data_IF_998281576803
#
_entry.id   IF_998281576803
#
_cell.length_a   1.000
_cell.length_b   1.000
_cell.length_c   1.000
_cell.angle_alpha   90.00
_cell.angle_beta   90.00
_cell.angle_gamma   90.00
#
_symmetry.space_group_name_H-M   'P 1'
#
loop_
_entity.id
_entity.type
_entity.pdbx_description
1 polymer ?
#
# COMPACT_ATOMS: atom_id res chain seq x y z
N UNK A 1 -67.25 23.12 7.48
CA UNK A 1 -67.03 21.95 7.53
C UNK A 1 -66.67 21.53 5.39
N UNK A 2 -66.35 20.48 5.63
CA UNK A 2 -65.77 19.47 4.40
C UNK A 2 -65.20 20.52 3.37
N UNK A 3 -63.57 20.04 2.72
CA UNK A 3 -63.21 19.94 0.98
C UNK A 3 -61.85 19.25 1.56
N UNK A 4 -61.88 17.97 1.38
CA UNK A 4 -61.65 17.02 0.11
C UNK A 4 -60.09 17.27 -0.34
N UNK A 5 -59.24 16.39 -0.59
CA UNK A 5 -58.55 15.61 -1.07
C UNK A 5 -57.08 16.75 -2.09
N UNK A 6 -56.12 16.49 -1.50
CA UNK A 6 -55.27 16.18 -2.31
C UNK A 6 -54.06 15.28 -1.65
N UNK A 7 -53.86 14.29 -2.12
CA UNK A 7 -52.68 13.02 -1.89
C UNK A 7 -51.62 13.77 -2.55
N UNK A 8 -50.03 14.15 -2.01
CA UNK A 8 -49.07 14.12 -2.68
C UNK A 8 -48.61 13.31 -1.97
N UNK A 9 -47.67 12.46 -3.13
CA UNK A 9 -46.67 11.69 -2.04
C UNK A 9 -45.79 12.08 -2.15
N UNK A 10 -44.95 11.77 -0.47
CA UNK A 10 -43.89 11.67 0.01
C UNK A 10 -43.18 10.83 -1.40
N UNK A 11 -42.21 11.50 -2.53
CA UNK A 11 -41.64 10.52 -3.13
C UNK A 11 -39.77 11.30 -2.97
N UNK A 12 -39.24 10.61 -2.09
CA UNK A 12 -38.17 10.90 -2.13
C UNK A 12 -37.28 10.97 -3.44
N UNK A 13 -36.76 11.95 -4.21
CA UNK A 13 -36.12 12.06 -5.26
C UNK A 13 -34.31 11.95 -4.70
N UNK A 14 -33.98 11.32 -3.73
CA UNK A 14 -32.78 11.43 -3.98
C UNK A 14 -32.45 10.08 -4.82
N UNK A 15 -32.39 10.73 -6.48
CA UNK A 15 -32.01 9.94 -7.36
C UNK A 15 -30.43 9.73 -7.28
N UNK A 16 -29.81 9.05 -6.92
CA UNK A 16 -28.32 8.93 -6.86
C UNK A 16 -28.04 9.49 -8.23
N UNK A 17 -27.31 10.58 -8.23
CA UNK A 17 -25.96 10.66 -8.71
C UNK A 17 -25.04 9.95 -7.94
N UNK A 18 -24.82 8.94 -7.91
CA UNK A 18 -23.20 8.25 -7.60
C UNK A 18 -22.98 8.71 -9.09
N UNK A 19 -22.12 9.71 -9.11
CA UNK A 19 -21.24 9.90 -10.10
C UNK A 19 -20.60 8.54 -10.25
N UNK A 20 -20.81 8.42 -11.76
CA UNK A 20 -19.79 7.22 -12.36
C UNK A 20 -18.12 7.38 -11.98
N UNK A 21 -17.81 7.16 -10.99
CA UNK A 21 -15.93 7.26 -10.82
C UNK A 21 -16.21 5.67 -10.92
N UNK A 22 -16.00 5.77 -12.53
CA UNK A 22 -15.13 4.63 -13.03
C UNK A 22 -13.59 4.73 -12.28
N UNK A 23 -14.02 3.57 -11.52
CA UNK A 23 -12.64 3.35 -10.74
C UNK A 23 -11.55 3.03 -11.63
N UNK A 24 -10.70 3.94 -12.20
CA UNK A 24 -9.61 4.12 -12.61
C UNK A 24 -8.38 4.04 -11.46
N UNK A 25 -8.69 3.07 -10.82
CA UNK A 25 -7.29 2.97 -9.95
C UNK A 25 -6.22 1.55 -10.66
N UNK A 26 -5.30 2.86 -11.10
CA UNK A 26 -4.42 1.66 -11.57
C UNK A 26 -3.00 1.41 -10.90
N UNK A 27 -1.70 1.16 -11.69
CA UNK A 27 -0.38 1.65 -11.11
C UNK A 27 -0.16 2.62 -12.11
N UNK A 28 0.72 3.99 -11.69
CA UNK A 28 1.79 4.53 -12.63
C UNK A 28 2.48 4.45 -12.44
N UNK A 29 3.53 4.22 -13.81
CA UNK A 29 5.22 4.27 -14.16
C UNK A 29 5.32 5.66 -14.41
N UNK A 30 6.29 6.29 -13.29
CA UNK A 30 6.93 7.57 -14.11
C UNK A 30 8.81 7.29 -14.52
N UNK A 31 8.77 8.21 -16.03
CA UNK A 31 9.55 7.65 -16.66
C UNK A 31 10.32 9.07 -16.87
N UNK A 32 11.73 9.44 -16.69
CA UNK A 32 12.45 10.40 -17.01
C UNK A 32 13.41 10.10 -18.05
N UNK A 33 12.80 10.76 -19.56
CA UNK A 33 13.60 10.02 -20.51
C UNK A 33 14.22 11.45 -21.06
N UNK A 34 15.40 11.08 -21.87
CA UNK A 34 16.00 11.76 -22.60
C UNK A 34 16.22 11.35 -24.20
N UNK A 35 15.61 11.67 -25.40
CA UNK A 35 15.41 12.01 -26.47
C UNK A 35 16.30 12.43 -27.84
N UNK A 36 17.43 11.74 -28.36
CA UNK A 36 17.90 12.93 -29.14
C UNK A 36 17.23 12.62 -30.64
N UNK A 37 17.50 13.47 -31.90
CA UNK A 37 16.93 14.62 -32.87
C UNK A 37 16.36 12.47 -33.67
N UNK A 38 15.46 13.08 -34.07
CA UNK A 38 14.73 11.30 -35.08
C UNK A 38 15.51 10.27 -34.29
N UNK A 39 15.89 10.07 -32.77
CA UNK A 39 15.57 9.12 -31.66
C UNK A 39 13.98 8.29 -31.50
N UNK A 40 14.05 7.24 -30.93
CA UNK A 40 12.99 6.79 -30.25
C UNK A 40 13.81 6.19 -29.22
N UNK A 41 12.40 6.32 -28.05
CA UNK A 41 12.58 5.89 -26.79
C UNK A 41 10.97 4.90 -26.59
N UNK A 42 11.68 3.34 -26.10
CA UNK A 42 10.70 1.97 -25.73
C UNK A 42 10.34 2.08 -24.73
N UNK A 43 9.53 2.24 -23.84
CA UNK A 43 8.87 1.91 -22.54
C UNK A 43 7.95 0.97 -22.50
N UNK A 44 8.09 -0.70 -21.51
CA UNK A 44 7.70 -1.54 -21.73
C UNK A 44 6.51 -1.89 -20.25
N UNK A 45 5.90 -2.45 -20.50
CA UNK A 45 4.19 -2.43 -19.22
C UNK A 45 3.96 -3.21 -19.55
N UNK A 46 2.78 -4.15 -18.55
CA UNK A 46 2.03 -5.27 -18.90
C UNK A 46 0.70 -4.89 -18.02
N UNK A 47 -0.05 -4.15 -19.08
CA UNK A 47 -1.88 -4.43 -18.24
C UNK A 47 -2.18 -5.92 -18.06
N UNK A 48 -3.12 -5.94 -16.78
CA UNK A 48 -3.39 -7.54 -16.25
C UNK A 48 -5.11 -7.77 -16.58
N UNK A 49 -5.70 -6.67 -16.40
CA UNK A 49 -6.95 -6.82 -16.61
C UNK A 49 -7.43 -5.16 -17.66
N UNK A 50 -8.83 -5.66 -17.31
CA UNK A 50 -9.75 -4.48 -18.10
C UNK A 50 -9.76 -2.79 -17.56
N UNK A 51 -9.61 -1.91 -18.17
CA UNK A 51 -9.15 -0.72 -17.99
C UNK A 51 -8.89 0.50 -19.13
N UNK A 52 -8.79 1.38 -18.68
CA UNK A 52 -7.50 2.88 -19.24
C UNK A 52 -6.10 2.51 -19.22
N UNK A 53 -5.71 2.35 -20.11
CA UNK A 53 -4.12 3.12 -19.96
C UNK A 53 -4.25 4.18 -20.50
N UNK A 54 -3.96 5.22 -20.08
CA UNK A 54 -3.32 6.55 -20.16
C UNK A 54 -2.21 7.28 -20.15
N UNK A 55 -1.71 8.05 -21.08
CA UNK A 55 -0.12 8.21 -21.45
C UNK A 55 -0.20 9.91 -20.84
N UNK A 56 0.57 10.17 -20.12
CA UNK A 56 0.63 11.87 -19.93
C UNK A 56 2.51 12.18 -20.33
N UNK A 57 2.39 12.74 -21.17
CA UNK A 57 4.03 13.07 -21.45
C UNK A 57 4.21 15.06 -21.55
N UNK A 58 5.23 15.32 -20.93
CA UNK A 58 5.76 16.96 -20.87
C UNK A 58 6.85 16.63 -21.38
N UNK A 59 8.06 17.51 -22.55
CA UNK A 59 9.35 17.63 -23.04
C UNK A 59 9.87 18.98 -23.00
N UNK A 60 10.99 19.00 -22.27
CA UNK A 60 11.62 20.28 -22.68
C UNK A 60 12.66 19.97 -23.84
N UNK A 61 12.83 21.49 -24.71
CA UNK A 61 12.76 22.45 -24.50
C UNK A 61 11.28 22.70 -25.48
N UNK A 62 10.24 23.73 -24.30
CA UNK A 62 9.16 23.95 -25.55
C UNK A 62 9.31 24.01 -26.86
N UNK A 63 8.06 24.11 -27.43
CA UNK A 63 8.13 24.41 -28.32
C UNK A 63 8.51 23.44 -29.51
N UNK A 64 8.97 21.65 -28.88
CA UNK A 64 8.93 20.86 -30.08
C UNK A 64 8.50 19.41 -30.12
N UNK A 65 8.09 19.59 -31.21
CA UNK A 65 7.10 18.36 -31.94
C UNK A 65 8.07 16.65 -31.75
N UNK A 66 6.66 15.79 -30.97
CA UNK A 66 7.27 14.44 -30.75
C UNK A 66 5.89 13.52 -31.14
N UNK A 67 6.51 12.43 -31.17
CA UNK A 67 4.50 11.74 -31.10
C UNK A 67 5.32 10.45 -29.99
N UNK A 68 4.00 10.09 -30.00
CA UNK A 68 3.78 8.85 -28.83
C UNK A 68 3.01 7.60 -29.52
N UNK A 69 3.38 6.33 -29.34
CA UNK A 69 2.59 5.39 -29.90
C UNK A 69 1.94 3.89 -29.15
N UNK A 70 1.20 3.71 -28.74
CA UNK A 70 1.14 2.46 -27.90
C UNK A 70 1.19 0.99 -28.77
N UNK A 71 1.50 0.41 -28.74
CA UNK A 71 1.69 -0.80 -29.63
C UNK A 71 1.60 -2.23 -28.35
N UNK A 72 1.16 -3.41 -28.54
CA UNK A 72 1.20 -4.60 -28.24
C UNK A 72 1.80 -5.88 -28.53
N UNK A 73 2.36 -6.47 -28.19
CA UNK A 73 3.42 -7.52 -28.68
C UNK A 73 2.83 -8.19 -29.49
N UNK A 74 1.13 -9.02 -29.56
CA UNK A 74 0.94 -9.52 -30.66
C UNK A 74 0.03 -8.65 -31.50
N UNK A 75 0.34 -7.92 -31.46
CA UNK A 75 -0.32 -6.98 -33.15
C UNK A 75 1.35 -5.47 -33.29
N UNK A 76 1.01 -5.96 -34.57
CA UNK A 76 1.90 -5.16 -35.30
C UNK A 76 1.64 -3.63 -35.61
N UNK A 77 0.70 -3.05 -35.71
CA UNK A 77 0.03 -1.78 -35.97
C UNK A 77 -0.18 -1.04 -34.63
N UNK A 78 0.26 0.23 -34.39
CA UNK A 78 -0.22 1.31 -33.32
C UNK A 78 -1.93 0.67 -33.13
N UNK A 79 -1.83 0.60 -31.80
CA UNK A 79 -3.35 0.21 -31.30
C UNK A 79 -3.73 2.25 -30.51
N UNK A 80 -2.72 3.00 -30.90
CA UNK A 80 -3.31 4.23 -30.46
C UNK A 80 -1.81 5.04 -30.64
N UNK A 81 -2.17 6.26 -31.10
CA UNK A 81 -1.30 7.17 -31.67
C UNK A 81 -1.29 8.75 -31.48
N UNK A 82 -0.63 9.55 -31.63
CA UNK A 82 -0.69 10.94 -31.03
C UNK A 82 0.59 11.85 -31.41
N UNK A 83 0.38 12.71 -32.52
CA UNK A 83 1.60 13.82 -32.22
C UNK A 83 1.09 15.39 -31.94
N UNK A 84 2.07 15.99 -31.21
CA UNK A 84 2.24 17.30 -30.63
C UNK A 84 3.20 17.73 -30.06
N UNK A 85 2.98 19.28 -29.53
CA UNK A 85 4.38 19.76 -28.44
C UNK A 85 3.90 19.86 -27.75
N UNK A 86 5.12 20.09 -26.73
CA UNK A 86 4.77 20.36 -25.54
C UNK A 86 4.49 19.10 -24.53
N UNK A 87 3.27 19.19 -24.68
CA UNK A 87 2.74 17.94 -23.89
C UNK A 87 1.67 17.28 -24.73
N UNK A 88 1.62 16.04 -24.31
CA UNK A 88 0.88 15.41 -25.37
C UNK A 88 -0.01 14.28 -23.94
N UNK A 89 -1.41 13.83 -23.97
CA UNK A 89 -2.00 13.00 -23.78
C UNK A 89 -2.43 11.89 -24.68
N UNK A 90 -2.53 10.71 -24.16
CA UNK A 90 -3.00 9.83 -25.06
C UNK A 90 -4.02 8.38 -24.52
N UNK A 91 -4.83 8.08 -24.44
CA UNK A 91 -5.81 7.32 -23.51
C UNK A 91 -6.26 5.91 -24.73
N UNK A 92 -6.21 4.50 -23.92
CA UNK A 92 -6.58 3.55 -24.84
C UNK A 92 -7.49 2.42 -23.75
N UNK A 93 -8.49 2.04 -24.16
CA UNK A 93 -9.30 1.30 -23.70
C UNK A 93 -8.91 -0.42 -23.96
N UNK A 94 -8.60 -0.40 -22.30
CA UNK A 94 -8.32 -1.95 -22.61
C UNK A 94 -9.62 -2.59 -21.92
N UNK A 95 -10.16 -3.78 -23.45
CA UNK A 95 -11.48 -4.08 -23.61
C UNK A 95 -11.74 -5.75 -22.38
N UNK A 96 -10.35 -6.18 -22.24
CA UNK A 96 -10.22 -8.17 -21.97
C UNK A 96 -9.23 -7.95 -21.16
N UNK A 97 -9.13 -8.89 -19.95
CA UNK A 97 -7.85 -9.37 -19.32
C UNK A 97 -6.74 -9.84 -20.45
N UNK A 98 -5.40 -9.05 -20.47
CA UNK A 98 -4.22 -9.62 -21.40
C UNK A 98 -3.27 -10.10 -20.35
N UNK A 99 -3.30 -11.15 -19.10
CA UNK A 99 -1.98 -11.51 -18.50
C UNK A 99 -1.31 -12.21 -19.70
N UNK A 100 0.14 -11.68 -18.99
CA UNK A 100 1.19 -12.34 -19.81
C UNK A 100 1.69 -11.49 -21.25
N UNK A 101 0.61 -10.44 -21.54
CA UNK A 101 0.70 -9.86 -23.24
C UNK A 101 1.55 -8.48 -22.57
N UNK A 102 3.11 -8.04 -23.17
CA UNK A 102 3.91 -6.69 -23.21
C UNK A 102 3.34 -6.02 -24.08
N UNK A 103 3.19 -4.92 -23.33
CA UNK A 103 2.67 -3.44 -24.02
C UNK A 103 4.15 -2.45 -23.58
N UNK A 104 4.14 -1.71 -25.36
CA UNK A 104 5.25 -0.68 -25.66
C UNK A 104 4.65 0.63 -25.94
N UNK A 105 4.86 1.28 -25.02
CA UNK A 105 5.10 3.01 -25.47
C UNK A 105 6.30 3.10 -26.48
N UNK A 106 6.19 3.67 -27.08
CA UNK A 106 7.39 4.20 -28.31
C UNK A 106 6.93 5.92 -28.29
N UNK A 107 8.38 6.51 -27.91
CA UNK A 107 7.96 8.16 -27.51
C UNK A 107 9.19 8.72 -28.81
N UNK A 108 9.07 9.21 -29.90
CA UNK A 108 10.02 9.45 -31.25
C UNK A 108 9.77 11.17 -30.87
N UNK A 109 11.25 11.70 -30.89
CA UNK A 109 11.92 12.98 -31.49
C UNK A 109 11.46 13.15 -32.32
N UNK A 110 10.76 14.42 -33.13
CA UNK A 110 10.37 14.74 -34.32
C UNK A 110 11.34 16.49 -34.63
N UNK A 111 11.64 16.76 -33.46
CA UNK A 111 12.85 17.63 -33.27
C UNK A 111 13.97 17.66 -34.07
N UNK A 112 14.65 18.45 -34.55
CA UNK A 112 16.44 18.96 -34.37
C UNK A 112 16.81 19.51 -33.39
N UNK A 113 16.94 19.08 -32.62
CA UNK A 113 17.89 18.84 -31.08
C UNK A 113 17.01 17.76 -30.24
N UNK A 114 17.74 17.77 -28.98
CA UNK A 114 17.42 16.37 -27.64
C UNK A 114 16.09 17.16 -27.22
N UNK A 115 15.45 16.08 -26.79
CA UNK A 115 14.27 16.25 -25.90
C UNK A 115 14.19 15.58 -24.78
N UNK A 116 14.20 16.55 -23.50
CA UNK A 116 14.22 15.67 -22.04
C UNK A 116 12.94 15.59 -21.40
N UNK A 117 12.12 14.86 -20.59
CA UNK A 117 10.73 15.17 -20.16
C UNK A 117 10.74 14.08 -19.36
N UNK A 118 8.87 14.40 -18.84
CA UNK A 118 8.55 13.25 -18.11
C UNK A 118 7.40 12.45 -18.94
N UNK A 119 7.43 11.26 -19.05
CA UNK A 119 6.54 10.41 -19.46
C UNK A 119 6.00 9.57 -17.93
N UNK A 120 4.54 9.44 -17.81
CA UNK A 120 3.88 9.08 -16.70
C UNK A 120 2.59 7.63 -17.56
N UNK A 121 2.67 6.60 -17.17
CA UNK A 121 2.19 5.48 -18.07
C UNK A 121 1.47 5.12 -16.81
N UNK A 122 -0.30 5.38 -16.78
CA UNK A 122 -1.00 4.39 -16.11
C UNK A 122 -1.74 3.55 -16.82
N UNK A 123 -2.51 2.53 -16.12
CA UNK A 123 -2.70 1.00 -16.49
C UNK A 123 -3.18 0.23 -15.36
N UNK A 124 -4.18 -0.36 -16.19
CA UNK A 124 -4.73 -1.49 -15.58
C UNK A 124 -4.30 -2.82 -14.41
N UNK A 125 -3.92 -3.11 -13.36
CA UNK A 125 -3.30 -4.28 -12.65
C UNK A 125 -4.50 -4.88 -12.20
N UNK A 126 -5.14 -6.34 -12.08
CA UNK A 126 -5.91 -6.54 -11.61
C UNK A 126 -6.29 -6.47 -9.62
N UNK A 127 -4.82 -6.70 -8.86
CA UNK A 127 -4.76 -6.78 -7.64
C UNK A 127 -4.33 -5.53 -7.08
N UNK A 128 -3.60 -4.75 -8.20
CA UNK A 128 -3.32 -3.17 -7.38
C UNK A 128 -4.26 -1.75 -7.96
N UNK A 129 -5.64 -2.42 -8.61
CA UNK A 129 -6.62 -1.99 -8.81
C UNK A 129 -7.69 -1.94 -7.96
N UNK A 130 -7.93 -3.46 -7.01
CA UNK A 130 -8.76 -3.42 -5.62
C UNK A 130 -8.12 -2.40 -4.67
N UNK A 131 -6.45 -2.85 -4.36
CA UNK A 131 -5.96 -2.09 -3.29
C UNK A 131 -6.37 -0.62 -3.68
N UNK A 132 -5.99 0.14 -4.72
CA UNK A 132 -5.85 1.39 -5.47
C UNK A 132 -7.99 1.89 -4.88
N UNK A 133 -8.54 0.85 -5.25
CA UNK A 133 -9.66 1.27 -5.25
C UNK A 133 -10.55 1.35 -3.84
N UNK A 134 -9.91 0.43 -2.96
CA UNK A 134 -10.71 0.45 -1.69
C UNK A 134 -10.50 0.82 -0.37
N UNK A 135 -8.83 1.69 -0.84
CA UNK A 135 -7.92 2.56 -0.13
C UNK A 135 -8.12 3.64 -0.10
N UNK A 136 -8.18 4.38 -1.73
CA UNK A 136 -7.98 5.26 -2.32
C UNK A 136 -6.27 5.64 -2.86
N UNK A 137 -5.27 4.74 -2.97
CA UNK A 137 -4.13 4.85 -2.73
C UNK A 137 -3.75 5.29 -4.33
N UNK A 138 -2.76 6.48 -4.54
CA UNK A 138 -1.87 6.33 -5.40
C UNK A 138 -0.94 5.40 -5.21
N UNK A 139 -0.65 4.65 -6.38
CA UNK A 139 0.19 3.22 -6.75
C UNK A 139 1.34 3.63 -7.90
N UNK A 140 2.17 4.00 -7.66
CA UNK A 140 3.35 4.47 -8.45
C UNK A 140 4.69 2.97 -8.87
N UNK A 141 5.27 3.63 -9.58
CA UNK A 141 6.90 2.99 -9.97
C UNK A 141 7.81 4.21 -10.42
N UNK A 142 8.88 4.47 -10.32
CA UNK A 142 9.60 4.97 -10.79
C UNK A 142 10.82 4.46 -11.71
N UNK A 143 11.42 5.03 -12.80
CA UNK A 143 12.63 5.21 -13.35
C UNK A 143 12.68 3.01 -13.93
N UNK A 144 12.71 2.84 -15.54
CA UNK A 144 12.86 2.08 -15.66
C UNK A 144 12.66 0.05 -15.24
N UNK A 145 12.13 0.34 -13.72
CA UNK A 145 11.71 -0.89 -13.12
C UNK A 145 10.85 -1.73 -13.63
N UNK A 146 11.34 -2.83 -12.81
CA UNK A 146 9.94 -4.06 -12.82
C UNK A 146 8.98 -3.18 -12.31
N UNK A 147 7.45 -3.13 -12.39
CA UNK A 147 6.08 -2.54 -12.16
C UNK A 147 5.58 -3.21 -11.08
N UNK A 148 5.38 -2.43 -10.05
CA UNK A 148 4.21 -3.15 -9.00
C UNK A 148 3.55 -4.35 -9.33
N UNK A 149 4.06 -5.42 -8.85
CA UNK A 149 3.61 -7.37 -9.86
C UNK A 149 1.82 -7.30 -9.00
N UNK A 150 1.33 -8.32 -9.41
CA UNK A 150 -0.08 -8.55 -8.66
C UNK A 150 0.12 -9.45 -7.41
N UNK A 151 0.85 -10.22 -7.58
CA UNK A 151 1.02 -10.48 -6.18
C UNK A 151 1.46 -9.52 -5.14
N UNK A 152 2.10 -8.73 -5.18
CA UNK A 152 2.66 -7.45 -4.43
C UNK A 152 1.71 -6.63 -3.93
N UNK A 153 0.69 -6.54 -4.97
CA UNK A 153 -0.03 -5.78 -5.01
C UNK A 153 -1.77 -6.31 -3.91
N UNK A 154 -1.66 -7.66 -4.45
CA UNK A 154 -2.72 -8.46 -3.41
C UNK A 154 -2.01 -8.62 -1.96
N UNK A 155 -0.67 -8.91 -1.79
CA UNK A 155 0.27 -9.17 -0.28
C UNK A 155 0.00 -7.83 0.09
N UNK A 156 0.54 -6.48 -0.40
CA UNK A 156 -0.38 -5.48 0.09
C UNK A 156 -2.00 -5.43 0.81
N UNK A 157 -2.82 -5.41 -0.21
CA UNK A 157 -4.36 -5.35 0.05
C UNK A 157 -4.36 -6.59 1.08
N UNK A 158 -4.04 -7.64 0.97
CA UNK A 158 -4.03 -8.54 2.30
C UNK A 158 -3.90 -8.10 3.75
N UNK A 159 -2.81 -7.24 3.31
CA UNK A 159 -2.09 -6.55 4.89
C UNK A 159 -2.71 -5.15 5.55
N UNK A 160 -3.46 -4.36 4.49
CA UNK A 160 -4.20 -3.31 4.68
C UNK A 160 -5.81 -3.47 5.23
N UNK A 161 -6.23 -4.65 4.48
CA UNK A 161 -7.50 -5.68 5.10
C UNK A 161 -7.34 -6.03 6.45
N UNK A 162 -6.04 -6.55 6.96
CA UNK A 162 -5.79 -7.26 8.33
C UNK A 162 -5.94 -6.55 9.12
N UNK A 163 -5.36 -5.02 9.00
CA UNK A 163 -5.59 -4.22 10.32
C UNK A 163 -6.81 -3.53 10.19
N UNK A 164 -7.12 -2.63 11.52
CA UNK A 164 -8.46 -2.22 11.65
C UNK A 164 -8.29 -1.01 10.20
N UNK A 165 -9.69 -0.64 9.65
CA UNK A 165 -9.85 0.74 8.54
C UNK A 165 -8.98 1.79 9.35
N UNK A 166 -9.92 2.01 10.61
CA UNK A 166 -9.11 3.53 11.42
C UNK A 166 -7.52 3.46 10.95
N UNK A 167 -6.90 2.56 11.46
CA UNK A 167 -5.51 2.42 11.44
C UNK A 167 -4.71 2.44 10.07
N UNK A 168 -5.43 2.05 8.66
CA UNK A 168 -5.37 1.92 7.81
C UNK A 168 -5.20 3.05 6.82
N UNK A 169 -6.34 3.78 7.34
CA UNK A 169 -6.89 5.21 6.79
C UNK A 169 -5.84 6.25 6.75
N UNK A 170 -5.85 6.95 5.83
CA UNK A 170 -4.88 8.41 5.60
C UNK A 170 -3.75 8.20 4.95
N UNK A 171 -3.78 6.95 4.65
CA UNK A 171 -2.11 6.59 3.64
C UNK A 171 -2.47 7.16 2.31
N UNK A 172 -1.82 7.50 2.13
CA UNK A 172 -2.42 8.03 0.26
C UNK A 172 -1.57 7.54 -0.76
N UNK A 173 -0.02 6.95 -0.53
CA UNK A 173 0.24 6.60 -1.61
C UNK A 173 1.98 5.74 -1.75
N UNK A 174 1.72 4.48 -2.75
CA UNK A 174 2.75 3.52 -2.57
C UNK A 174 3.39 3.59 -3.50
N UNK A 175 4.84 3.95 -3.39
CA UNK A 175 5.78 4.21 -4.32
C UNK A 175 7.00 2.61 -4.50
N UNK A 176 6.42 2.12 -5.66
CA UNK A 176 8.11 0.78 -5.53
C UNK A 176 9.22 1.73 -6.32
N UNK A 177 10.06 1.47 -6.03
CA UNK A 177 11.47 1.65 -6.13
C UNK A 177 12.56 0.70 -6.54
N UNK A 178 13.50 0.89 -7.09
CA UNK A 178 14.55 -0.01 -7.42
C UNK A 178 14.95 -0.99 -6.17
N UNK A 179 15.57 -1.75 -5.63
CA UNK A 179 16.38 -2.39 -4.79
C UNK A 179 17.30 -1.39 -4.31
N UNK A 180 17.16 -1.21 -3.05
CA UNK A 180 18.46 -0.65 -2.48
C UNK A 180 18.75 -1.39 -1.62
N UNK A 181 20.17 -1.61 -1.28
CA UNK A 181 20.84 -2.65 -0.54
C UNK A 181 20.75 -2.43 0.53
N UNK A 182 20.59 -1.32 1.40
CA UNK A 182 20.26 -0.91 2.58
C UNK A 182 18.67 -0.78 3.03
N UNK A 183 17.94 -0.72 2.37
CA UNK A 183 16.26 -0.20 2.78
C UNK A 183 15.55 -0.85 1.87
N UNK A 184 14.41 -1.93 2.63
CA UNK A 184 13.31 -2.27 1.59
C UNK A 184 12.15 -1.86 2.17
N UNK A 185 11.69 -0.78 2.76
CA UNK A 185 10.70 -0.07 3.00
C UNK A 185 11.07 1.28 3.58
N UNK A 186 10.34 2.35 3.36
CA UNK A 186 10.54 3.37 4.11
C UNK A 186 9.07 4.03 4.03
N UNK A 187 8.64 4.71 5.05
CA UNK A 187 7.24 5.65 5.41
C UNK A 187 7.52 7.07 5.47
N UNK A 188 7.78 7.99 4.98
CA UNK A 188 7.14 9.32 4.19
C UNK A 188 6.45 9.93 4.13
N UNK A 189 5.52 10.73 5.21
CA UNK A 189 4.34 11.60 5.08
C UNK A 189 3.29 10.87 4.20
N UNK A 190 2.97 10.37 4.86
CA UNK A 190 1.33 9.06 4.23
C UNK A 190 1.87 8.46 2.85
N UNK A 191 3.59 8.28 2.81
CA UNK A 191 3.59 7.32 1.36
C UNK A 191 4.47 6.08 1.87
N UNK A 192 4.46 5.03 1.57
CA UNK A 192 4.72 4.19 1.85
C UNK A 192 5.79 3.86 0.56
N UNK A 193 7.45 4.00 0.96
CA UNK A 193 8.06 3.33 -0.52
C UNK A 193 8.71 1.61 -0.28
N UNK A 194 8.83 1.02 -1.43
CA UNK A 194 8.97 -0.09 -1.06
C UNK A 194 10.22 -0.46 -2.42
N UNK A 195 11.13 -1.04 -2.02
CA UNK A 195 12.59 -0.89 -2.31
C UNK A 195 12.58 -2.65 -2.97
N UNK A 196 12.78 -2.86 -4.47
CA UNK A 196 13.30 -4.19 -4.90
C UNK A 196 11.88 -4.78 -4.85
N UNK A 197 12.19 -6.16 -5.28
CA UNK A 197 10.96 -6.93 -5.75
C UNK A 197 10.85 -8.03 -4.30
N UNK A 198 10.56 -7.13 -3.30
CA UNK A 198 9.80 -8.06 -2.20
C UNK A 198 8.60 -8.65 -2.90
N UNK A 199 8.23 -10.02 -1.90
CA UNK A 199 7.20 -10.79 -2.58
C UNK A 199 6.92 -11.50 -1.38
N UNK A 200 5.55 -12.05 -0.87
CA UNK A 200 5.12 -13.15 -0.04
C UNK A 200 5.53 -12.64 1.54
N UNK A 201 5.65 -13.47 2.32
CA UNK A 201 5.54 -12.91 4.30
C UNK A 201 6.78 -12.03 4.17
N UNK A 202 7.45 -11.88 3.53
CA UNK A 202 9.11 -11.19 3.62
C UNK A 202 8.06 -9.47 2.94
N UNK A 203 7.40 -9.47 1.96
CA UNK A 203 7.04 -8.10 1.59
C UNK A 203 6.23 -7.71 2.83
N UNK A 204 5.18 -9.03 3.26
CA UNK A 204 4.35 -8.82 4.13
C UNK A 204 4.65 -8.43 5.37
N UNK A 205 5.84 -8.61 6.09
CA UNK A 205 6.80 -8.13 6.81
C UNK A 205 7.08 -6.44 7.04
N UNK A 206 7.76 -6.09 5.47
CA UNK A 206 8.25 -5.31 5.38
C UNK A 206 7.38 -4.01 5.16
N UNK A 207 5.90 -4.11 4.57
CA UNK A 207 5.11 -3.32 4.58
C UNK A 207 4.14 -3.34 6.64
N UNK A 208 3.94 -4.27 6.54
CA UNK A 208 3.17 -4.15 8.03
C UNK A 208 4.37 -2.95 9.12
N UNK A 209 5.86 -3.48 8.88
CA UNK A 209 6.83 -2.37 9.49
C UNK A 209 6.25 -0.71 9.12
N UNK A 210 6.15 -0.47 7.69
CA UNK A 210 6.14 0.41 7.30
C UNK A 210 4.70 1.66 7.77
N UNK A 211 3.65 0.06 8.11
CA UNK A 211 2.55 0.82 8.21
C UNK A 211 2.21 0.80 10.00
N UNK A 212 2.91 0.39 10.50
CA UNK A 212 3.63 0.70 12.40
C UNK A 212 4.25 2.24 11.95
N UNK A 213 5.36 2.74 11.17
CA UNK A 213 5.20 4.18 11.03
C UNK A 213 4.21 4.69 10.57
N UNK A 214 3.44 4.68 9.65
CA UNK A 214 2.07 5.44 9.49
C UNK A 214 1.31 5.55 10.58
N UNK A 215 0.94 4.48 11.19
CA UNK A 215 -0.05 4.47 12.45
C UNK A 215 0.63 5.10 13.52
N UNK A 216 1.57 4.89 13.94
CA UNK A 216 2.50 6.33 14.73
C UNK A 216 2.47 7.33 14.31
N UNK A 217 2.72 7.86 13.32
CA UNK A 217 2.63 9.36 12.89
C UNK A 217 1.01 10.15 12.31
N UNK A 218 -0.05 9.23 11.98
CA UNK A 218 -1.28 9.54 11.94
C UNK A 218 -2.16 9.38 12.70
N UNK A 219 -1.80 8.23 13.48
CA UNK A 219 -2.68 7.98 14.92
C UNK A 219 -2.72 7.86 15.94
N UNK A 220 -1.38 7.88 16.70
CA UNK A 220 -0.70 8.57 17.88
C UNK A 220 -1.80 9.69 18.42
N UNK A 221 -1.72 9.55 19.60
CA UNK A 221 -2.46 10.76 20.48
C UNK A 221 -1.16 11.21 21.18
N UNK A 222 -0.66 12.68 21.96
CA UNK A 222 0.07 12.88 22.44
C UNK A 222 0.18 11.94 23.57
N UNK A 223 -0.52 11.31 24.52
CA UNK A 223 -0.59 10.09 25.22
C UNK A 223 -0.07 8.91 24.96
N UNK A 224 -0.24 8.37 23.78
CA UNK A 224 0.08 7.16 22.99
C UNK A 224 1.89 7.55 22.36
N UNK A 225 2.43 8.67 22.02
CA UNK A 225 3.21 8.96 21.97
C UNK A 225 4.41 9.18 23.39
N UNK A 226 3.88 9.95 24.07
CA UNK A 226 4.78 9.96 25.20
C UNK A 226 4.70 8.94 26.29
N UNK A 227 3.85 7.48 26.37
CA UNK A 227 4.33 6.43 26.38
C UNK A 227 4.76 5.57 25.73
N UNK A 228 4.89 5.64 24.75
CA UNK A 228 5.98 4.83 23.84
C UNK A 228 7.34 5.11 24.06
N UNK A 229 7.72 6.50 24.10
CA UNK A 229 8.76 7.42 24.08
C UNK A 229 8.94 6.89 25.91
N UNK A 230 8.59 6.60 27.03
CA UNK A 230 8.52 5.96 28.26
C UNK A 230 9.69 5.00 27.78
N UNK A 231 8.46 3.79 27.62
CA UNK A 231 8.24 2.37 26.96
C UNK A 231 10.28 2.28 26.50
N UNK A 232 10.52 2.91 25.62
CA UNK A 232 11.47 3.20 24.54
C UNK A 232 13.28 3.53 25.46
N UNK A 233 12.71 4.94 26.34
CA UNK A 233 13.93 5.50 27.25
C UNK A 233 14.38 4.59 28.39
N UNK A 234 13.33 3.91 28.54
CA UNK A 234 13.48 2.41 29.64
C UNK A 234 14.31 1.53 28.92
N UNK A 235 13.55 1.02 28.05
CA UNK A 235 14.40 0.27 27.23
C UNK A 235 16.08 -0.12 27.29
N UNK A 236 16.56 1.48 27.36
CA UNK A 236 18.10 1.77 27.28
C UNK A 236 18.61 1.09 26.31
N UNK A 237 19.97 -0.14 26.54
CA UNK A 237 20.63 -0.41 25.61
C UNK A 237 20.43 -2.21 26.00
N UNK A 238 19.91 -2.26 26.53
CA UNK A 238 19.25 -3.94 27.19
C UNK A 238 18.71 -4.44 25.64
N UNK A 239 19.13 -5.22 24.77
CA UNK A 239 18.38 -5.92 23.53
C UNK A 239 16.78 -6.77 23.92
N UNK A 240 16.99 -7.23 24.95
CA UNK A 240 15.62 -8.34 25.61
C UNK A 240 14.55 -7.48 25.52
N UNK A 241 14.97 -5.62 25.67
CA UNK A 241 13.70 -4.44 25.68
C UNK A 241 13.14 -4.39 24.36
N UNK A 242 13.43 -5.08 23.19
CA UNK A 242 13.37 -5.33 22.16
C UNK A 242 12.26 -5.94 21.09
N UNK A 243 11.66 -6.31 20.20
CA UNK A 243 11.25 -7.16 19.44
C UNK A 243 12.31 -7.76 18.26
N UNK A 244 13.08 -6.50 17.85
CA UNK A 244 13.79 -6.31 16.82
C UNK A 244 15.02 -6.00 17.55
N UNK A 245 16.94 -6.58 16.40
CA UNK A 245 17.50 -5.57 16.83
C UNK A 245 17.75 -3.82 16.18
N UNK A 246 16.91 -4.20 15.15
CA UNK A 246 16.64 -2.86 14.56
C UNK A 246 15.60 -1.82 15.24
N UNK A 247 15.13 -2.10 16.17
CA UNK A 247 14.15 -1.19 16.92
C UNK A 247 15.33 -0.16 17.85
N UNK A 248 16.28 -0.56 17.88
CA UNK A 248 16.92 0.15 19.15
C UNK A 248 17.59 1.16 18.39
N UNK A 249 17.13 1.67 17.14
CA UNK A 249 17.74 2.86 16.70
C UNK A 249 16.99 4.19 16.37
N UNK A 250 16.08 4.09 17.13
CA UNK A 250 15.09 5.17 17.95
C UNK A 250 13.49 4.70 18.62
N UNK A 251 13.29 5.25 18.97
CA UNK A 251 11.90 5.13 19.25
C UNK A 251 10.58 5.14 18.08
N UNK A 252 10.56 5.24 16.77
CA UNK A 252 10.00 4.92 15.89
C UNK A 252 10.20 3.39 15.43
N UNK A 253 11.56 3.56 15.17
CA UNK A 253 11.73 2.16 14.44
C UNK A 253 11.54 0.99 15.76
N UNK A 254 11.47 1.19 16.77
CA UNK A 254 11.63 0.30 17.97
C UNK A 254 9.62 0.24 18.08
N UNK A 255 8.82 1.07 17.49
CA UNK A 255 7.44 0.91 17.36
C UNK A 255 7.04 0.10 15.72
N UNK A 256 7.87 0.32 14.93
CA UNK A 256 7.32 0.17 13.98
C UNK A 256 8.00 -1.93 13.77
N UNK A 257 8.93 -1.85 14.79
CA UNK A 257 9.21 -3.58 14.46
C UNK A 257 8.51 -4.13 15.45
N UNK A 258 7.87 -3.58 16.57
CA UNK A 258 7.30 -4.20 17.85
C UNK A 258 5.73 -4.38 16.72
N UNK A 259 5.38 -3.53 16.05
CA UNK A 259 4.45 -3.63 15.40
C UNK A 259 4.18 -5.10 14.21
N UNK A 260 5.46 -5.21 13.84
CA UNK A 260 5.70 -6.07 12.66
C UNK A 260 5.85 -7.30 13.35
N UNK A 261 6.76 -7.62 14.54
CA UNK A 261 6.79 -8.10 15.42
C UNK A 261 5.15 -8.99 15.67
N UNK A 262 4.55 -7.98 16.10
CA UNK A 262 3.39 -8.26 16.82
C UNK A 262 1.90 -8.93 15.73
N UNK A 263 1.89 -8.58 14.45
CA UNK A 263 1.59 -8.77 13.34
C UNK A 263 2.14 -9.87 12.49
N UNK A 264 3.30 -10.41 12.93
CA UNK A 264 4.53 -11.94 12.60
C UNK A 264 3.90 -12.54 13.42
N UNK A 265 3.61 -12.66 14.64
CA UNK A 265 3.46 -13.73 15.38
C UNK A 265 2.54 -13.35 16.79
N UNK A 266 1.66 -12.86 17.10
CA UNK A 266 1.09 -12.39 18.19
C UNK A 266 1.37 -13.43 19.85
N UNK A 267 1.46 -14.84 19.23
CA UNK A 267 1.44 -15.69 20.55
C UNK A 267 3.16 -15.72 20.42
N UNK A 268 4.10 -15.62 19.51
CA UNK A 268 5.47 -15.77 19.64
C UNK A 268 5.90 -14.66 20.40
N UNK A 269 5.71 -13.38 20.49
CA UNK A 269 6.07 -12.04 20.87
C UNK A 269 5.79 -12.16 22.58
N UNK A 270 4.43 -12.36 22.37
CA UNK A 270 3.64 -12.30 23.71
C UNK A 270 4.46 -13.37 24.80
N UNK A 271 4.77 -14.81 24.10
CA UNK A 271 5.18 -15.71 24.82
C UNK A 271 6.57 -15.14 25.20
N UNK A 272 7.61 -14.79 24.50
CA UNK A 272 8.83 -14.16 24.77
C UNK A 272 8.81 -12.84 25.88
N UNK A 273 8.14 -12.32 25.92
CA UNK A 273 7.48 -10.74 26.50
C UNK A 273 7.22 -11.36 27.84
N UNK A 274 6.36 -12.50 28.20
CA UNK A 274 6.29 -13.22 29.53
C UNK A 274 7.52 -13.70 29.90
N UNK A 275 7.93 -14.47 29.02
CA UNK A 275 9.30 -14.69 29.65
C UNK A 275 10.86 -13.94 30.14
N UNK A 276 10.42 -12.84 29.61
CA UNK A 276 11.57 -11.94 30.17
C UNK A 276 10.96 -11.24 31.45
N UNK A 277 9.39 -10.96 31.39
CA UNK A 277 9.00 -10.78 32.51
C UNK A 277 9.51 -11.03 33.82
N UNK A 278 9.00 -12.89 33.25
CA UNK A 278 8.94 -13.63 34.70
C UNK A 278 10.80 -13.48 35.05
N UNK A 279 12.00 -12.90 34.52
CA UNK A 279 13.15 -12.83 35.05
C UNK A 279 13.58 -11.17 35.21
N UNK A 280 12.84 -10.53 35.68
CA UNK A 280 12.30 -9.27 35.77
C UNK A 280 12.76 -8.54 35.05
N UNK A 281 12.49 -8.22 33.53
CA UNK A 281 12.49 -7.85 32.52
C UNK A 281 11.38 -7.57 32.03
N UNK A 282 10.78 -6.43 32.27
CA UNK A 282 9.20 -6.00 32.07
C UNK A 282 8.70 -5.41 30.81
N UNK A 283 9.95 -4.56 30.41
CA UNK A 283 9.56 -4.00 29.27
C UNK A 283 8.90 -4.15 28.18
N UNK A 284 9.55 -5.41 27.45
CA UNK A 284 8.93 -5.60 26.67
C UNK A 284 7.39 -5.95 26.39
N UNK A 285 7.04 -6.67 27.52
CA UNK A 285 6.03 -6.88 28.17
C UNK A 285 4.80 -5.78 28.10
N UNK A 286 5.30 -4.86 28.71
CA UNK A 286 4.55 -3.89 28.51
C UNK A 286 4.28 -3.06 27.04
N UNK A 287 5.29 -3.16 26.01
CA UNK A 287 5.08 -2.91 24.92
C UNK A 287 4.18 -3.71 24.16
N UNK A 288 3.93 -4.92 24.36
CA UNK A 288 2.79 -5.71 23.99
C UNK A 288 1.71 -5.59 24.24
N UNK A 289 1.23 -5.52 25.72
CA UNK A 289 0.15 -4.73 25.91
C UNK A 289 -0.13 -3.25 25.49
N UNK A 290 0.70 -2.26 25.40
CA UNK A 290 0.31 -1.26 24.46
C UNK A 290 -0.20 -1.45 22.79
N UNK A 291 0.88 -2.52 22.44
CA UNK A 291 -0.13 -3.10 20.67
C UNK A 291 -1.44 -3.30 20.76
N UNK A 292 -1.64 -4.23 21.96
CA UNK A 292 -2.94 -4.96 22.44
C UNK A 292 -4.05 -3.76 22.72
N UNK A 293 -3.31 -2.61 23.90
CA UNK A 293 -4.71 -1.28 23.47
C UNK A 293 -4.66 -0.73 22.83
N UNK A 294 -3.70 -0.30 22.19
CA UNK A 294 -3.72 0.13 20.37
C UNK A 294 -5.09 -0.14 19.41
N UNK A 295 -4.92 -1.85 19.39
CA UNK A 295 -5.96 -2.59 18.63
C UNK A 295 -7.05 -2.99 18.99
N UNK A 296 -7.53 -2.47 20.22
CA UNK A 296 -8.36 -2.87 21.27
C UNK A 296 -10.09 -2.71 20.40
N UNK A 297 -10.77 -2.99 20.28
CA UNK A 297 -12.48 -3.05 20.24
C UNK A 297 -13.53 -3.29 20.69
N UNK A 298 -14.10 -3.34 20.82
CA UNK A 298 -15.63 -3.89 21.79
C UNK A 298 -16.01 -5.11 20.81
N UNK A 299 -16.44 -5.99 21.51
CA UNK A 299 -17.35 -7.50 20.49
C UNK A 299 -18.38 -7.48 21.86
N UNK A 300 -19.61 -7.46 21.60
CA UNK A 300 -20.39 -7.80 22.90
C UNK A 300 -20.69 -7.19 24.20
N UNK A 301 -20.12 -6.04 24.15
CA UNK A 301 -19.52 -5.42 25.67
C UNK A 301 -18.62 -5.78 26.21
N UNK A 302 -17.33 -6.68 25.66
CA UNK A 302 -16.43 -7.10 26.40
C UNK A 302 -15.28 -6.25 24.97
N UNK A 303 -14.20 -6.06 25.96
CA UNK A 303 -12.82 -5.42 25.47
C UNK A 303 -12.23 -6.62 24.68
N UNK A 304 -12.20 -6.57 23.16
CA UNK A 304 -11.40 -7.29 22.84
C UNK A 304 -10.02 -6.74 22.16
N UNK A 305 -8.79 -7.45 21.67
CA UNK A 305 -7.91 -7.43 20.66
C UNK A 305 -8.03 -8.16 19.55
N UNK A 306 -7.32 -7.23 18.35
CA UNK A 306 -6.79 -8.26 17.38
C UNK A 306 -5.47 -8.91 17.66
N UNK A 307 -5.36 -10.20 17.30
CA UNK A 307 -3.79 -11.13 17.34
C UNK A 307 -3.67 -11.54 15.96
N UNK A 308 -2.71 -11.91 15.43
CA UNK A 308 -2.23 -12.23 14.03
C UNK A 308 -1.03 -12.88 14.27
N UNK A 309 -0.93 -13.62 13.16
CA UNK A 309 -0.14 -14.34 12.60
C UNK A 309 -0.02 -14.63 11.08
N UNK A 310 1.19 -14.11 10.28
CA UNK A 310 1.40 -14.34 8.91
C UNK A 310 2.27 -15.53 8.86
N UNK A 311 1.95 -16.48 7.60
CA UNK A 311 2.43 -17.43 7.78
C UNK A 311 2.97 -17.50 6.14
N UNK A 312 4.31 -18.14 5.48
CA UNK A 312 4.39 -18.19 4.10
C UNK A 312 3.82 -19.42 3.62
N UNK A 313 3.23 -19.64 2.53
CA UNK A 313 2.84 -20.98 2.21
C UNK A 313 3.09 -20.84 0.48
N UNK A 314 3.96 -22.01 -0.09
CA UNK A 314 4.40 -21.77 -1.38
C UNK A 314 4.80 -20.22 -2.08
N UNK A 315 5.52 -19.24 -1.28
CA UNK A 315 6.04 -18.12 -1.32
C UNK A 315 4.84 -17.22 -1.71
N UNK A 316 3.94 -17.10 -0.88
CA UNK A 316 2.60 -16.25 -0.86
C UNK A 316 2.65 -15.88 0.78
N UNK A 317 2.01 -14.73 1.06
CA UNK A 317 1.39 -14.25 2.09
C UNK A 317 0.23 -14.94 2.94
N UNK A 318 0.25 -15.39 3.44
CA UNK A 318 -1.36 -15.74 4.17
C UNK A 318 -1.30 -15.06 6.11
N UNK A 319 -2.21 -14.02 5.93
CA UNK A 319 -1.90 -13.28 6.66
C UNK A 319 -3.68 -13.74 7.45
N UNK A 320 -3.65 -14.05 8.62
CA UNK A 320 -4.21 -14.65 9.25
C UNK A 320 -4.76 -13.16 10.40
N UNK A 321 -5.83 -12.89 11.06
CA UNK A 321 -6.33 -12.53 12.30
C UNK A 321 -7.58 -13.13 13.15
N UNK A 322 -7.34 -13.04 14.30
CA UNK A 322 -8.30 -13.28 15.40
C UNK A 322 -8.62 -12.39 15.96
N UNK A 323 -10.28 -12.14 16.31
CA UNK A 323 -10.36 -11.13 17.90
C UNK A 323 -10.73 -12.13 19.13
N UNK A 324 -9.75 -12.02 19.76
CA UNK A 324 -9.59 -12.16 21.28
C UNK A 324 -9.94 -11.56 22.45
N UNK A 325 -10.80 -12.05 23.18
CA UNK A 325 -10.84 -11.12 24.78
C UNK A 325 -9.03 -10.55 24.95
N UNK A 326 -9.52 -9.23 25.98
CA UNK A 326 -8.78 -8.28 26.64
C UNK A 326 -8.76 -9.11 28.21
N UNK A 327 -7.96 -9.29 28.82
CA UNK A 327 -7.81 -9.48 30.49
C UNK A 327 -7.81 -7.54 30.84
N UNK A 328 -8.14 -7.68 32.23
CA UNK A 328 -7.84 -5.91 33.02
C UNK A 328 -6.55 -5.63 32.65
N UNK A 329 -5.38 -6.19 32.18
CA UNK A 329 -4.16 -5.68 32.46
C UNK A 329 -3.58 -5.18 30.37
N UNK A 330 -5.12 -5.42 29.98
CA UNK A 330 -4.71 -5.26 28.28
C UNK A 330 -3.56 -6.34 27.26
N UNK A 331 -3.61 -7.80 28.16
CA UNK A 331 -3.24 -8.76 27.87
C UNK A 331 -3.65 -9.71 27.05
N UNK A 332 -3.83 -9.96 25.65
CA UNK A 332 -4.34 -11.25 24.76
C UNK A 332 -4.82 -12.18 25.20
N UNK A 333 -5.79 -12.59 25.50
CA UNK A 333 -6.43 -14.33 26.14
C UNK A 333 -6.40 -15.22 24.81
N UNK A 334 -5.21 -15.68 23.90
CA UNK A 334 -5.62 -16.82 23.18
C UNK A 334 -5.60 -17.76 23.35
N UNK A 335 -7.05 -18.67 23.07
CA UNK A 335 -7.14 -19.95 22.87
C UNK A 335 -6.05 -20.97 22.45
N UNK A 336 -5.97 -22.08 22.29
CA UNK A 336 -5.30 -22.93 21.75
C UNK A 336 -5.78 -23.01 19.99
N UNK A 337 -7.00 -22.52 20.16
CA UNK A 337 -7.50 -22.37 18.66
C UNK A 337 -7.77 -21.52 18.50
N UNK A 338 -7.67 -20.46 17.78
CA UNK A 338 -8.58 -18.66 17.78
C UNK A 338 -9.03 -19.13 16.47
N UNK A 339 -10.38 -18.35 16.10
CA UNK A 339 -10.94 -18.25 15.04
C UNK A 339 -10.54 -16.99 14.13
N UNK A 340 -9.73 -17.88 13.19
CA UNK A 340 -8.84 -17.43 12.48
C UNK A 340 -9.77 -17.03 11.22
N UNK A 341 -9.28 -15.56 10.98
CA UNK A 341 -9.94 -15.03 9.96
C UNK A 341 -8.78 -14.43 8.83
N UNK A 342 -8.94 -15.26 7.62
CA UNK A 342 -7.81 -15.07 6.72
C UNK A 342 -8.13 -14.25 5.58
N UNK A 343 -6.82 -13.01 5.45
CA UNK A 343 -6.74 -12.47 4.08
C UNK A 343 -6.04 -12.82 2.77
#
# INVERSE_FOLDING_TARGET
>A
MTSLLKRGAFAVLASLLVALVSANATVTGEFRIAIDPAKEVSVFFSPTTTGTIRVESVFKPLGNKYSIKLLRSDQPEPLAQAEGIDALTLTFAVDRPLPGVSWRLIVQNLADRTLSGLVEITYPRANCKELAAEFSLDLRYVNENVPLQDEQCLVMHKTMRSIPEESSSGLQKIIAFPQDPEIAGQYIQKTIRIYGDLQGARLARVFFHEMGHHIQFAHFTEAHQSHWEDLNKRSGSDSDNYARLYGRTNQFEDFATMFEAYTDSTSGILATAQSRNSRGKPILFEKVKFISALLRHDRNGTAHTYIYRTDSLFGDARILRASVALDADNVPQIPDDPEWEEF
#
